data_IF_965626402293
#
_entry.id   IF_965626402293
#
_cell.length_a   1.000
_cell.length_b   1.000
_cell.length_c   1.000
_cell.angle_alpha   90.00
_cell.angle_beta   90.00
_cell.angle_gamma   90.00
#
_symmetry.space_group_name_H-M   'P 1'
#
loop_
_entity.id
_entity.type
_entity.pdbx_description
1 polymer ?
#
# COMPACT_ATOMS: atom_id res chain seq x y z
N UNK A 1 -3.82 32.49 -29.81
CA UNK A 1 -4.21 33.29 -29.33
C UNK A 1 -5.39 33.96 -29.08
N UNK A 2 -5.28 35.00 -30.20
CA UNK A 2 -7.05 35.17 -30.73
C UNK A 2 -8.25 34.30 -30.66
N UNK A 3 -7.68 33.47 -31.28
CA UNK A 3 -8.82 32.49 -31.53
C UNK A 3 -9.37 31.76 -29.92
N UNK A 4 -8.32 31.71 -28.88
CA UNK A 4 -8.71 30.79 -27.70
C UNK A 4 -9.57 32.06 -26.95
N UNK A 5 -9.15 33.83 -27.05
CA UNK A 5 -10.14 34.73 -26.27
C UNK A 5 -10.96 34.61 -26.95
N UNK A 6 -11.11 34.51 -28.12
CA UNK A 6 -12.95 34.40 -29.33
C UNK A 6 -13.67 33.37 -28.44
N UNK A 7 -13.02 32.36 -28.06
CA UNK A 7 -13.73 30.87 -27.61
C UNK A 7 -14.44 31.45 -26.20
N UNK A 8 -13.25 31.57 -25.23
CA UNK A 8 -13.41 32.29 -24.15
C UNK A 8 -14.65 33.11 -23.78
N UNK A 9 -14.40 34.49 -24.69
CA UNK A 9 -15.86 35.25 -24.56
C UNK A 9 -17.17 34.51 -25.25
N UNK A 10 -17.53 33.66 -26.24
CA UNK A 10 -18.07 33.10 -26.69
C UNK A 10 -18.81 31.94 -25.61
N UNK A 11 -17.64 30.92 -24.89
CA UNK A 11 -18.38 30.62 -23.29
C UNK A 11 -19.25 31.43 -22.39
N UNK A 12 -18.42 32.77 -22.40
CA UNK A 12 -18.99 33.48 -21.10
C UNK A 12 -20.46 34.36 -21.67
N UNK A 13 -20.94 34.12 -22.96
CA UNK A 13 -22.14 34.51 -23.01
C UNK A 13 -23.20 33.32 -23.25
N UNK A 14 -23.33 31.97 -22.52
CA UNK A 14 -23.69 30.94 -22.89
C UNK A 14 -24.35 30.94 -21.00
N UNK A 15 -25.40 30.21 -21.25
CA UNK A 15 -26.21 30.31 -19.81
C UNK A 15 -25.43 29.52 -19.19
N UNK A 16 -25.38 29.22 -18.02
CA UNK A 16 -24.13 28.69 -16.96
C UNK A 16 -24.68 27.20 -16.98
N UNK A 17 -25.98 26.80 -17.20
CA UNK A 17 -27.05 25.86 -17.19
C UNK A 17 -26.64 24.96 -18.43
N UNK A 18 -26.29 25.61 -19.75
CA UNK A 18 -25.90 24.99 -21.11
C UNK A 18 -24.53 24.75 -20.85
N UNK A 19 -23.35 25.23 -19.95
CA UNK A 19 -22.46 24.55 -19.59
C UNK A 19 -22.48 23.60 -18.91
N UNK A 20 -23.09 23.58 -17.75
CA UNK A 20 -23.07 22.29 -16.78
C UNK A 20 -23.68 21.18 -16.97
N UNK A 21 -24.30 21.47 -17.91
CA UNK A 21 -25.54 19.92 -18.66
C UNK A 21 -25.22 18.87 -19.86
N UNK A 22 -23.68 19.52 -20.09
CA UNK A 22 -22.90 19.09 -21.13
C UNK A 22 -22.31 17.55 -20.51
N UNK A 23 -22.38 16.58 -20.94
CA UNK A 23 -21.43 15.34 -21.36
C UNK A 23 -20.09 15.22 -21.32
N UNK A 24 -19.56 15.66 -20.89
CA UNK A 24 -17.87 15.79 -21.01
C UNK A 24 -16.91 14.56 -20.58
N UNK A 25 -16.44 13.17 -20.80
CA UNK A 25 -16.17 12.02 -20.32
C UNK A 25 -14.73 12.43 -20.23
N UNK A 26 -13.44 12.54 -19.55
CA UNK A 26 -12.34 12.29 -19.09
C UNK A 26 -11.70 10.79 -19.51
N UNK A 27 -10.68 10.80 -19.55
CA UNK A 27 -9.82 9.66 -19.09
C UNK A 27 -10.17 8.72 -17.82
N UNK A 28 -10.42 7.47 -18.00
CA UNK A 28 -10.38 6.68 -16.94
C UNK A 28 -9.48 7.21 -15.53
N UNK A 29 -10.30 7.47 -14.38
CA UNK A 29 -9.47 7.63 -13.45
C UNK A 29 -8.69 9.38 -13.49
N UNK A 30 -9.12 10.27 -14.39
CA UNK A 30 -8.46 11.55 -14.50
C UNK A 30 -9.91 12.42 -14.43
N UNK A 31 -10.08 13.42 -14.37
CA UNK A 31 -10.94 14.81 -14.28
C UNK A 31 -10.46 15.67 -16.04
N UNK A 32 -11.74 15.86 -16.27
CA UNK A 32 -12.01 17.05 -16.94
C UNK A 32 -12.14 18.19 -17.16
N UNK A 33 -12.26 18.27 -15.77
CA UNK A 33 -12.19 20.32 -15.30
C UNK A 33 -11.89 20.20 -13.69
N UNK A 34 -10.26 20.57 -13.42
CA UNK A 34 -10.16 20.62 -11.81
C UNK A 34 -8.88 21.63 -12.16
N UNK A 35 -8.14 21.13 -10.86
CA UNK A 35 -6.70 21.95 -10.87
C UNK A 35 -6.31 21.57 -12.24
N UNK A 36 -5.31 22.72 -13.05
CA UNK A 36 -4.01 22.69 -13.43
C UNK A 36 -2.81 23.18 -13.22
N UNK A 37 -1.85 22.92 -13.41
CA UNK A 37 -0.34 23.61 -13.53
C UNK A 37 -0.59 24.62 -14.42
N UNK A 38 -0.67 25.63 -13.89
CA UNK A 38 -1.17 27.31 -14.64
C UNK A 38 0.84 28.13 -14.08
N UNK A 39 1.31 27.43 -13.44
CA UNK A 39 2.41 28.29 -13.37
C UNK A 39 2.52 29.90 -12.62
N UNK A 40 1.58 29.69 -11.58
CA UNK A 40 1.09 31.13 -10.81
C UNK A 40 0.02 30.09 -9.53
N UNK A 41 -0.86 30.09 -9.82
CA UNK A 41 -1.51 28.89 -8.41
C UNK A 41 -0.82 27.88 -7.57
N UNK A 42 -0.42 26.99 -8.93
CA UNK A 42 0.31 25.72 -8.99
C UNK A 42 1.58 25.85 -9.73
N UNK A 43 2.46 26.39 -9.34
CA UNK A 43 3.67 26.50 -9.90
C UNK A 43 4.07 26.00 -10.64
N UNK A 44 4.08 24.41 -10.44
CA UNK A 44 5.04 23.58 -10.88
C UNK A 44 3.97 21.96 -10.36
N UNK A 45 4.73 21.05 -11.00
CA UNK A 45 3.59 19.25 -10.72
C UNK A 45 3.97 19.52 -9.00
N UNK A 46 2.75 18.92 -8.28
CA UNK A 46 2.77 18.84 -7.29
C UNK A 46 3.99 17.98 -6.50
N UNK A 47 4.24 16.28 -7.46
CA UNK A 47 5.30 15.62 -7.35
C UNK A 47 6.55 16.50 -6.71
N UNK A 48 6.86 17.10 -7.65
CA UNK A 48 7.94 18.16 -7.99
C UNK A 48 8.24 19.14 -6.79
N UNK A 49 7.00 19.79 -6.60
CA UNK A 49 6.85 21.05 -5.02
C UNK A 49 7.07 20.48 -3.85
N UNK A 50 6.71 19.24 -3.48
CA UNK A 50 6.57 18.56 -2.61
C UNK A 50 7.81 17.76 -2.19
N UNK A 51 8.63 17.56 -2.82
CA UNK A 51 10.04 17.13 -3.07
C UNK A 51 10.99 18.05 -2.90
N UNK A 52 10.94 19.61 -3.07
CA UNK A 52 11.91 20.66 -3.59
C UNK A 52 10.86 21.01 -1.81
N UNK A 53 10.16 20.64 -1.01
CA UNK A 53 9.92 21.21 -0.12
C UNK A 53 8.85 22.69 -0.08
N UNK A 54 8.13 23.18 -1.48
CA UNK A 54 7.79 24.01 -1.61
C UNK A 54 5.95 23.83 -1.05
N UNK A 55 6.08 24.09 0.29
CA UNK A 55 5.17 24.12 0.98
C UNK A 55 5.56 24.93 2.31
N UNK A 56 4.21 25.65 2.91
CA UNK A 56 4.46 26.59 4.33
C UNK A 56 4.56 25.70 5.13
N UNK A 57 5.25 25.75 6.85
CA UNK A 57 5.14 24.73 7.91
C UNK A 57 4.27 24.80 8.34
N UNK A 58 2.85 24.03 7.76
CA UNK A 58 1.92 23.39 8.19
C UNK A 58 2.23 22.46 9.28
N UNK A 59 1.20 22.59 10.51
CA UNK A 59 1.08 21.09 11.27
C UNK A 59 -0.01 20.62 10.08
N UNK A 60 0.13 18.91 9.74
CA UNK A 60 -0.49 18.25 9.36
C UNK A 60 -1.18 16.57 9.66
N UNK A 61 -2.61 17.10 9.52
CA UNK A 61 -3.06 15.61 9.73
C UNK A 61 -3.64 15.14 8.72
N UNK A 62 -3.51 13.80 8.40
CA UNK A 62 -3.48 13.25 7.24
C UNK A 62 -4.08 11.57 7.47
N UNK A 63 -4.93 11.19 6.58
CA UNK A 63 -5.19 9.67 6.61
C UNK A 63 -6.18 8.67 5.62
N UNK A 64 -6.75 7.76 5.77
CA UNK A 64 -7.23 6.90 4.87
C UNK A 64 -8.39 5.79 5.52
N UNK A 65 -9.37 5.73 4.82
CA UNK A 65 -9.98 4.78 5.38
C UNK A 65 -9.56 3.41 4.90
N UNK A 66 -10.08 2.55 5.43
CA UNK A 66 -9.62 1.28 5.23
C UNK A 66 -9.97 0.59 3.53
N UNK A 67 -11.25 1.08 3.34
CA UNK A 67 -11.82 0.43 1.56
C UNK A 67 -11.93 1.40 0.84
N UNK A 68 -11.38 2.48 1.13
CA UNK A 68 -11.58 3.81 -0.03
C UNK A 68 -11.93 2.95 -1.30
N UNK A 69 -11.31 1.86 -2.12
CA UNK A 69 -11.84 1.62 -3.35
C UNK A 69 -13.20 0.48 -3.55
N UNK A 70 -14.18 0.72 -2.52
CA UNK A 70 -15.41 0.10 -2.87
C UNK A 70 -15.81 0.39 -4.16
N UNK A 71 -16.58 1.58 -4.59
CA UNK A 71 -16.97 1.81 -5.84
C UNK A 71 -16.32 1.30 -7.26
N UNK A 72 -14.77 0.92 -6.99
CA UNK A 72 -14.24 0.68 -7.98
C UNK A 72 -14.50 -1.06 -8.17
N UNK A 73 -15.02 -1.47 -7.54
CA UNK A 73 -15.32 -3.43 -7.28
C UNK A 73 -16.70 -3.53 -7.61
N UNK A 74 -17.82 -2.53 -6.87
CA UNK A 74 -18.63 -2.83 -6.63
C UNK A 74 -19.72 -3.11 -8.08
N UNK A 75 -19.56 -3.07 -9.05
CA UNK A 75 -20.14 -3.72 -10.35
C UNK A 75 -19.14 -4.72 -10.69
N UNK A 76 -18.13 -5.37 -10.49
CA UNK A 76 -17.52 -6.49 -10.68
C UNK A 76 -18.13 -7.74 -9.88
N UNK A 77 -18.57 -7.55 -8.54
CA UNK A 77 -18.96 -8.56 -7.88
C UNK A 77 -20.31 -8.94 -8.06
N UNK A 78 -20.15 -10.43 -7.96
CA UNK A 78 -21.49 -11.11 -8.09
C UNK A 78 -22.38 -11.45 -7.13
N UNK A 79 -23.75 -12.19 -7.01
CA UNK A 79 -24.52 -12.23 -6.34
C UNK A 79 -24.17 -12.89 -4.72
N UNK A 80 -22.81 -13.71 -4.76
CA UNK A 80 -22.07 -14.34 -3.96
C UNK A 80 -21.22 -13.99 -3.41
N UNK A 81 -21.32 -12.12 -3.51
CA UNK A 81 -20.26 -11.50 -2.96
C UNK A 81 -18.39 -12.00 -3.60
N UNK A 82 -18.44 -12.26 -4.37
CA UNK A 82 -16.91 -13.33 -4.83
C UNK A 82 -16.99 -11.84 -6.10
N UNK A 83 -15.66 -12.05 -6.41
CA UNK A 83 -14.79 -11.96 -8.10
C UNK A 83 -14.24 -12.94 -8.70
N UNK A 84 -14.57 -13.16 -10.15
CA UNK A 84 -14.22 -14.02 -10.74
C UNK A 84 -12.63 -13.94 -11.10
N UNK A 85 -11.74 -15.22 -11.39
CA UNK A 85 -10.33 -15.10 -11.80
C UNK A 85 -10.35 -14.00 -13.13
N UNK A 86 -11.30 -14.35 -13.68
CA UNK A 86 -10.99 -14.01 -15.16
C UNK A 86 -11.37 -12.15 -14.97
N UNK A 87 -12.37 -11.76 -14.25
CA UNK A 87 -13.01 -10.11 -13.76
C UNK A 87 -11.51 -9.67 -12.84
N UNK A 88 -11.20 -10.13 -11.91
CA UNK A 88 -9.69 -10.05 -11.11
C UNK A 88 -8.64 -9.84 -12.44
N UNK A 89 -8.61 -10.52 -13.40
CA UNK A 89 -7.27 -10.35 -14.58
C UNK A 89 -7.69 -9.05 -15.03
N UNK A 90 -8.97 -9.16 -15.94
CA UNK A 90 -9.55 -8.05 -16.80
C UNK A 90 -9.11 -6.76 -15.75
N UNK A 91 -9.76 -7.07 -14.74
CA UNK A 91 -9.66 -5.28 -13.97
C UNK A 91 -8.39 -4.85 -13.47
N UNK A 92 -7.57 -5.82 -13.22
CA UNK A 92 -6.30 -5.11 -13.25
C UNK A 92 -5.74 -4.88 -14.37
N UNK A 93 -5.67 -5.96 -15.61
CA UNK A 93 -5.04 -5.35 -16.43
C UNK A 93 -5.67 -3.98 -17.26
N UNK A 94 -7.04 -3.65 -17.32
CA UNK A 94 -7.78 -2.36 -17.39
C UNK A 94 -6.91 -1.11 -16.64
N UNK A 95 -6.85 -1.71 -15.39
CA UNK A 95 -6.28 -0.21 -14.39
C UNK A 95 -5.18 -0.25 -14.92
N UNK A 96 -4.00 -1.22 -15.21
CA UNK A 96 -2.79 -0.63 -15.83
C UNK A 96 -2.41 -0.34 -16.77
N UNK A 97 -3.24 -0.64 -17.81
CA UNK A 97 -3.41 0.51 -19.31
C UNK A 97 -4.18 1.67 -19.26
N UNK A 98 -4.94 2.34 -18.38
CA UNK A 98 -5.81 3.01 -18.00
C UNK A 98 -4.63 4.69 -17.61
N UNK A 99 -3.85 3.72 -16.41
CA UNK A 99 -3.35 4.67 -15.56
C UNK A 99 -1.49 4.81 -16.27
N UNK A 100 -1.43 3.42 -16.48
CA UNK A 100 0.27 3.54 -17.28
C UNK A 100 0.03 3.58 -18.96
N UNK A 101 -1.13 3.20 -19.75
CA UNK A 101 -0.73 3.40 -20.66
C UNK A 101 -0.93 1.62 -21.72
N UNK A 102 -0.70 1.50 -22.80
CA UNK A 102 -0.45 0.34 -23.52
C UNK A 102 1.07 0.15 -24.39
N UNK A 103 2.11 0.60 -23.51
CA UNK A 103 3.53 -0.15 -24.63
C UNK A 103 3.53 -1.88 -25.23
N UNK A 104 3.44 -1.60 -25.94
CA UNK A 104 4.18 -3.02 -26.52
C UNK A 104 5.28 -3.81 -25.67
N UNK A 105 4.80 -4.56 -24.83
CA UNK A 105 5.66 -5.65 -24.07
C UNK A 105 5.47 -5.07 -22.10
N UNK A 106 4.18 -4.76 -22.01
CA UNK A 106 3.62 -3.98 -20.68
C UNK A 106 3.25 -5.23 -19.77
N UNK A 107 3.62 -6.41 -20.30
CA UNK A 107 3.06 -7.86 -19.34
C UNK A 107 3.90 -7.77 -17.86
N UNK A 108 5.16 -7.28 -17.98
CA UNK A 108 6.09 -7.65 -16.84
C UNK A 108 5.38 -7.29 -15.60
N UNK A 109 4.73 -5.09 -15.92
CA UNK A 109 3.90 -4.73 -14.45
C UNK A 109 2.80 -4.90 -14.65
N UNK A 110 2.13 -5.87 -15.17
CA UNK A 110 0.87 -6.27 -15.16
C UNK A 110 0.48 -7.25 -14.28
N UNK A 111 1.28 -8.55 -14.74
CA UNK A 111 1.70 -9.62 -14.54
C UNK A 111 2.30 -9.49 -12.74
N UNK A 112 3.28 -8.25 -12.44
CA UNK A 112 3.57 -8.28 -11.22
C UNK A 112 2.91 -8.09 -10.09
N UNK A 113 1.74 -7.13 -10.69
CA UNK A 113 0.73 -6.12 -9.86
C UNK A 113 -0.27 -7.66 -9.66
N UNK A 114 -0.68 -8.44 -10.92
CA UNK A 114 -1.39 -9.49 -10.39
C UNK A 114 -0.98 -10.61 -9.33
N UNK A 115 0.22 -10.62 -9.69
CA UNK A 115 1.47 -11.73 -8.75
C UNK A 115 0.84 -10.62 -7.19
N UNK A 116 1.49 -9.81 -7.17
CA UNK A 116 1.35 -9.06 -5.52
C UNK A 116 -0.49 -8.93 -5.00
N UNK A 117 -1.06 -8.64 -5.62
CA UNK A 117 -2.75 -8.80 -5.31
C UNK A 117 -3.27 -10.35 -5.26
N UNK A 118 -2.57 -11.35 -5.16
CA UNK A 118 -2.93 -12.63 -5.51
C UNK A 118 -2.48 -12.82 -4.25
N UNK A 119 -3.49 -13.53 -3.35
CA UNK A 119 -3.54 -14.39 -2.15
C UNK A 119 -3.41 -15.57 -2.23
N UNK A 120 -2.39 -16.04 -2.44
CA UNK A 120 -1.62 -17.23 -2.75
C UNK A 120 -1.90 -18.59 -2.12
N UNK A 121 -1.95 -18.31 -0.52
CA UNK A 121 -2.81 -19.10 0.37
C UNK A 121 -3.78 -19.43 0.48
N UNK A 122 -5.24 -18.41 -0.33
CA UNK A 122 -6.02 -18.97 -0.57
C UNK A 122 -6.44 -18.29 -1.63
N UNK A 123 -5.76 -18.54 -3.03
CA UNK A 123 -5.89 -18.12 -4.44
C UNK A 123 -7.32 -18.37 -5.33
N UNK A 124 -7.94 -19.39 -4.39
CA UNK A 124 -8.98 -20.16 -5.42
C UNK A 124 -10.70 -19.19 -4.61
N UNK A 125 -10.11 -18.27 -3.56
CA UNK A 125 -11.37 -18.12 -2.78
C UNK A 125 -11.87 -16.57 -3.38
N UNK A 126 -13.69 -16.80 -3.87
CA UNK A 126 -14.00 -15.66 -4.93
C UNK A 126 -13.73 -14.18 -4.11
N UNK A 127 -14.16 -14.40 -2.73
CA UNK A 127 -13.86 -13.42 -1.60
C UNK A 127 -12.77 -12.92 -0.96
N UNK A 128 -11.75 -13.01 -0.81
CA UNK A 128 -10.62 -12.62 -1.38
C UNK A 128 -9.81 -12.28 -2.09
N UNK A 129 -10.41 -12.80 -3.78
CA UNK A 129 -10.26 -11.84 -5.10
C UNK A 129 -10.84 -10.79 -4.59
N UNK A 130 -12.09 -10.61 -4.33
CA UNK A 130 -12.79 -9.44 -4.56
C UNK A 130 -11.76 -8.42 -3.08
N UNK A 131 -11.59 -8.47 -1.53
CA UNK A 131 -10.91 -8.02 -1.18
C UNK A 131 -9.44 -7.65 -1.60
N UNK A 132 -8.74 -8.49 -2.42
CA UNK A 132 -7.61 -7.88 -3.05
C UNK A 132 -7.74 -7.08 -4.01
N UNK A 133 -8.34 -7.40 -4.75
CA UNK A 133 -8.77 -6.21 -6.04
C UNK A 133 -9.63 -4.76 -5.37
N UNK A 134 -10.27 -4.48 -4.07
CA UNK A 134 -10.20 -3.70 -3.53
C UNK A 134 -9.51 -3.06 -2.93
N UNK A 135 -8.25 -3.68 -2.82
CA UNK A 135 -7.19 -3.03 -2.10
C UNK A 135 -6.13 -2.28 -2.83
N UNK A 136 -6.49 -3.45 -4.23
CA UNK A 136 -5.12 -2.72 -4.94
C UNK A 136 -5.92 -1.10 -5.70
N UNK A 137 -7.14 -0.69 -5.49
CA UNK A 137 -6.91 0.23 -5.81
C UNK A 137 -6.79 1.36 -4.66
N UNK A 138 -7.84 0.61 -3.04
CA UNK A 138 -7.34 1.64 -2.59
C UNK A 138 -6.41 2.07 -2.25
N UNK A 139 -4.99 0.88 -2.18
CA UNK A 139 -3.41 1.29 -2.18
C UNK A 139 -3.31 2.41 -2.88
N UNK A 140 -3.23 2.05 -4.39
CA UNK A 140 -2.73 3.08 -5.16
C UNK A 140 -3.51 4.22 -5.15
N UNK A 141 -4.87 4.50 -4.92
CA UNK A 141 -5.11 5.64 -5.32
C UNK A 141 -5.47 6.38 -4.40
N UNK A 142 -5.11 6.28 -3.09
CA UNK A 142 -5.44 6.89 -1.63
C UNK A 142 -4.43 6.58 -1.01
N UNK A 143 -3.77 5.09 -0.36
CA UNK A 143 -2.49 4.62 0.60
C UNK A 143 -1.13 5.52 -0.34
N UNK A 144 -0.98 5.07 -1.22
CA UNK A 144 0.62 5.54 -1.40
C UNK A 144 0.77 6.71 -2.01
N UNK A 145 -0.45 7.67 -2.17
CA UNK A 145 0.13 9.42 -2.76
C UNK A 145 0.00 9.54 -0.79
N UNK A 146 -0.42 9.07 -0.24
CA UNK A 146 -1.47 9.56 1.04
C UNK A 146 0.31 9.75 2.26
N UNK A 147 1.13 8.28 1.83
CA UNK A 147 1.84 7.82 2.61
C UNK A 147 3.09 9.00 1.89
N UNK A 148 2.98 8.82 0.71
CA UNK A 148 4.11 9.88 0.14
C UNK A 148 4.09 11.27 0.29
N UNK A 149 2.71 11.93 0.64
CA UNK A 149 2.62 13.29 1.10
C UNK A 149 3.09 13.03 2.50
N UNK A 150 3.11 11.92 3.32
CA UNK A 150 3.84 11.83 4.61
C UNK A 150 5.06 12.42 4.86
N UNK A 151 5.70 11.24 4.06
CA UNK A 151 7.55 10.75 3.98
C UNK A 151 7.78 12.18 3.63
N UNK A 152 7.28 13.06 2.83
CA UNK A 152 7.92 14.32 2.29
C UNK A 152 7.58 15.42 3.24
N UNK A 153 6.49 15.76 4.04
CA UNK A 153 6.29 16.21 4.67
C UNK A 153 7.10 16.31 5.70
N UNK A 154 6.59 15.43 6.57
CA UNK A 154 7.41 14.98 7.61
C UNK A 154 8.87 15.02 7.71
N UNK A 155 9.61 14.87 6.47
CA UNK A 155 10.97 15.05 6.14
C UNK A 155 12.11 16.00 6.07
N UNK A 156 10.63 17.28 5.94
CA UNK A 156 10.91 18.66 5.97
C UNK A 156 11.20 19.25 7.22
N UNK A 157 10.44 18.23 8.49
CA UNK A 157 10.66 18.82 9.66
C UNK A 157 9.07 18.91 10.48
N UNK A 158 8.33 18.73 9.00
CA UNK A 158 6.98 19.52 9.89
C UNK A 158 6.28 18.67 10.45
N UNK A 159 5.28 19.20 12.03
CA UNK A 159 4.79 18.02 12.75
C UNK A 159 3.62 17.40 11.58
N UNK A 160 3.30 16.04 11.77
CA UNK A 160 2.55 15.26 11.08
C UNK A 160 2.16 14.48 11.45
N UNK A 161 0.93 14.17 11.62
CA UNK A 161 -0.23 12.68 12.14
C UNK A 161 -0.60 12.03 10.64
N UNK A 162 -0.47 10.33 10.87
CA UNK A 162 -0.89 9.84 10.23
C UNK A 162 -2.74 8.88 10.88
N UNK A 163 -3.47 9.04 10.50
CA UNK A 163 -4.30 7.85 10.67
C UNK A 163 -4.74 6.74 9.73
N UNK A 164 -5.44 5.76 10.01
CA UNK A 164 -6.20 4.58 8.94
C UNK A 164 -7.34 4.92 9.57
N UNK A 165 -8.34 4.81 8.79
CA UNK A 165 -9.93 4.46 9.63
C UNK A 165 -10.47 3.48 9.25
N UNK A 166 -10.79 2.62 10.11
CA UNK A 166 -11.29 1.09 10.00
C UNK A 166 -12.31 0.82 11.18
N UNK A 167 -13.76 1.81 10.74
CA UNK A 167 -14.76 1.51 11.62
C UNK A 167 -16.09 2.36 10.27
N UNK A 168 -17.04 1.86 10.43
CA UNK A 168 -18.25 3.02 9.92
C UNK A 168 -19.59 2.30 9.97
N UNK A 169 -20.45 3.03 10.08
CA UNK A 169 -22.11 2.79 10.53
C UNK A 169 -22.83 2.08 9.04
N UNK A 170 -23.18 0.54 9.13
CA UNK A 170 -23.42 0.28 7.96
C UNK A 170 -25.11 0.25 7.94
N UNK A 171 -25.22 0.72 6.59
CA UNK A 171 -26.50 1.26 5.95
C UNK A 171 -26.94 -0.15 5.10
N UNK A 172 -28.43 -0.15 4.87
CA UNK A 172 -28.63 -1.26 3.72
C UNK A 172 -28.32 -0.32 2.18
N UNK A 173 -27.99 0.21 1.80
CA UNK A 173 -27.34 0.48 0.58
C UNK A 173 -26.02 -0.05 0.52
N UNK A 174 -25.24 -0.05 1.65
CA UNK A 174 -23.64 -0.32 1.46
C UNK A 174 -23.60 -2.03 1.74
N UNK A 175 -22.54 -2.62 0.90
CA UNK A 175 -22.09 -4.36 0.74
C UNK A 175 -21.99 -4.38 2.63
N UNK A 176 -22.75 -5.73 2.71
CA UNK A 176 -22.36 -6.37 4.44
C UNK A 176 -21.08 -6.49 4.32
N UNK A 177 -20.33 -6.72 3.85
CA UNK A 177 -18.86 -7.49 3.42
C UNK A 177 -17.90 -6.37 3.16
N UNK A 178 -18.40 -4.57 3.01
CA UNK A 178 -17.83 -3.56 2.60
C UNK A 178 -16.96 -3.17 4.22
N UNK A 179 -15.82 -3.09 4.14
CA UNK A 179 -15.18 -2.08 4.95
C UNK A 179 -15.77 -0.51 4.70
N UNK A 180 -14.61 0.33 6.14
CA UNK A 180 -14.85 1.67 6.15
C UNK A 180 -14.59 2.32 4.14
N UNK A 181 -15.43 2.83 3.52
CA UNK A 181 -14.99 3.26 2.14
C UNK A 181 -15.06 4.70 2.24
N UNK A 182 -14.70 5.22 1.10
CA UNK A 182 -14.50 6.49 0.45
C UNK A 182 -15.21 7.50 1.40
N UNK A 183 -14.80 8.76 2.09
CA UNK A 183 -16.10 9.21 3.03
C UNK A 183 -16.83 8.64 4.35
N UNK A 184 -16.74 7.44 4.38
CA UNK A 184 -17.39 7.39 5.88
C UNK A 184 -16.63 7.69 7.08
N UNK A 185 -16.05 8.45 7.26
CA UNK A 185 -15.48 8.99 8.54
C UNK A 185 -15.75 10.53 7.96
N UNK A 186 -16.62 11.03 7.54
CA UNK A 186 -17.13 12.09 7.79
C UNK A 186 -18.25 12.42 8.38
N UNK A 187 -19.03 11.82 8.74
CA UNK A 187 -20.22 11.55 10.11
C UNK A 187 -19.54 11.85 11.46
N UNK A 188 -18.78 11.22 11.76
CA UNK A 188 -17.41 10.81 12.48
C UNK A 188 -17.30 12.50 13.16
N UNK A 189 -16.32 12.85 11.72
CA UNK A 189 -15.59 13.69 12.08
C UNK A 189 -17.03 14.75 12.39
N UNK A 190 -18.01 14.92 11.97
CA UNK A 190 -19.05 16.18 11.86
C UNK A 190 -19.91 15.85 13.37
N UNK A 191 -20.19 14.85 14.19
CA UNK A 191 -20.78 14.54 15.17
C UNK A 191 -22.38 13.71 15.05
N UNK A 192 -22.64 13.70 13.85
CA UNK A 192 -23.89 13.22 13.20
C UNK A 192 -24.26 12.27 14.04
N UNK A 193 -23.37 11.18 14.85
CA UNK A 193 -23.65 10.31 15.58
C UNK A 193 -24.41 10.62 16.74
N UNK A 194 -24.02 11.93 16.85
CA UNK A 194 -24.39 12.63 18.61
C UNK A 194 -25.92 13.29 18.33
N UNK A 195 -26.93 13.29 17.30
CA UNK A 195 -27.63 13.90 16.81
C UNK A 195 -28.68 12.67 16.15
N UNK A 196 -28.17 11.15 16.00
CA UNK A 196 -28.90 10.41 15.54
C UNK A 196 -29.00 10.24 13.78
N UNK A 197 -29.68 9.48 12.77
CA UNK A 197 -29.93 9.54 11.64
C UNK A 197 -30.68 10.98 11.03
N UNK A 198 -29.82 11.12 9.74
CA UNK A 198 -30.43 12.28 9.24
C UNK A 198 -30.85 12.06 8.15
N UNK A 199 -31.42 13.21 6.65
CA UNK A 199 -31.67 12.92 5.76
C UNK A 199 -30.33 12.77 4.90
N UNK A 200 -29.43 13.25 4.61
CA UNK A 200 -28.37 13.05 4.59
C UNK A 200 -27.46 12.01 4.54
N UNK A 201 -27.31 11.45 6.19
CA UNK A 201 -26.95 10.41 6.60
C UNK A 201 -27.77 9.42 7.44
N UNK A 202 -28.45 8.49 6.41
CA UNK A 202 -30.08 7.70 7.42
C UNK A 202 -29.51 6.25 7.90
N UNK A 203 -27.79 6.75 8.49
CA UNK A 203 -27.52 5.52 9.09
C UNK A 203 -27.82 5.33 10.59
N UNK A 204 -28.35 4.18 11.27
CA UNK A 204 -28.74 3.61 12.64
C UNK A 204 -27.19 3.64 13.16
N UNK A 205 -26.75 4.83 13.68
CA UNK A 205 -25.55 4.97 14.97
C UNK A 205 -25.81 4.44 16.23
N UNK A 206 -25.37 3.57 16.50
CA UNK A 206 -24.62 2.57 18.01
C UNK A 206 -24.59 3.55 18.63
N UNK A 207 -24.42 3.28 19.81
CA UNK A 207 -23.76 3.35 20.80
C UNK A 207 -21.93 4.37 21.18
N UNK A 208 -21.14 2.96 20.00
CA UNK A 208 -19.96 2.91 19.96
C UNK A 208 -19.74 4.01 18.58
N UNK A 209 -20.59 4.59 17.74
CA UNK A 209 -20.51 5.16 17.03
C UNK A 209 -20.60 6.85 17.91
N UNK A 210 -21.81 6.69 18.67
CA UNK A 210 -21.29 7.99 19.49
C UNK A 210 -20.28 8.86 20.16
N UNK A 211 -19.60 7.20 20.48
CA UNK A 211 -18.45 7.42 21.13
C UNK A 211 -17.33 7.76 20.11
N UNK A 212 -17.78 7.10 19.00
CA UNK A 212 -16.10 7.16 18.11
C UNK A 212 -15.96 8.56 17.74
N UNK A 213 -17.26 8.96 17.80
CA UNK A 213 -17.45 10.75 17.15
C UNK A 213 -16.82 11.27 18.10
N UNK A 214 -17.50 11.41 19.57
CA UNK A 214 -16.56 11.90 20.25
C UNK A 214 -15.00 11.82 20.65
N UNK A 215 -14.48 10.84 20.67
CA UNK A 215 -13.13 10.83 19.90
C UNK A 215 -12.60 11.54 19.01
N UNK A 216 -12.85 11.33 18.09
CA UNK A 216 -12.72 11.47 16.31
C UNK A 216 -12.58 13.27 16.21
N UNK A 217 -13.99 13.73 17.05
CA UNK A 217 -14.11 15.26 17.22
C UNK A 217 -12.83 15.56 18.14
N UNK A 218 -12.18 15.08 19.14
CA UNK A 218 -11.85 15.66 19.77
C UNK A 218 -10.16 15.86 19.75
N UNK A 219 -9.73 14.55 18.62
CA UNK A 219 -8.49 14.79 17.94
C UNK A 219 -8.40 15.79 16.97
N UNK A 220 -9.42 16.07 16.64
CA UNK A 220 -9.62 17.07 15.15
C UNK A 220 -9.87 18.52 15.93
N UNK A 221 -10.54 18.79 16.85
CA UNK A 221 -10.23 20.29 17.47
C UNK A 221 -9.24 20.24 18.38
N UNK A 222 -8.49 19.08 18.93
CA UNK A 222 -7.37 19.28 19.84
C UNK A 222 -6.00 20.31 18.31
N UNK A 223 -6.18 19.10 17.44
CA UNK A 223 -4.86 19.46 16.43
C UNK A 223 -5.53 21.17 15.75
N UNK A 224 -6.80 21.39 15.33
CA UNK A 224 -6.72 22.68 15.38
C UNK A 224 -6.68 23.38 16.46
N UNK A 225 -6.51 23.45 17.61
CA UNK A 225 -6.55 24.40 18.93
C UNK A 225 -5.30 24.62 19.08
N UNK A 226 -3.74 22.96 18.58
CA UNK A 226 -2.37 23.53 19.10
C UNK A 226 -1.90 22.67 18.33
N UNK A 227 -2.32 22.65 17.08
CA UNK A 227 -1.48 21.29 16.30
C UNK A 227 -1.11 19.75 16.84
N UNK A 228 -1.42 19.78 17.92
CA UNK A 228 -1.45 18.19 18.56
C UNK A 228 -2.70 17.48 18.48
N UNK A 229 -3.02 16.54 18.22
CA UNK A 229 -4.59 16.08 18.71
C UNK A 229 -4.48 15.55 20.10
N UNK A 230 -3.58 15.10 20.77
CA UNK A 230 -3.66 14.96 22.05
C UNK A 230 -3.86 15.80 23.18
N UNK A 231 -3.57 17.72 22.71
CA UNK A 231 -4.14 18.53 23.75
C UNK A 231 -5.15 19.83 23.10
N UNK A 232 -5.65 20.53 23.99
CA UNK A 232 -5.58 20.12 25.75
C UNK A 232 -6.39 18.87 26.07
N UNK A 233 -7.31 18.44 25.33
CA UNK A 233 -8.20 17.68 25.85
C UNK A 233 -8.04 16.33 25.59
N UNK A 234 -8.13 15.68 26.90
CA UNK A 234 -7.40 14.68 27.20
C UNK A 234 -8.61 13.48 26.59
N UNK A 235 -8.26 12.15 26.45
CA UNK A 235 -9.43 11.35 26.07
C UNK A 235 -10.55 10.48 26.77
N UNK A 236 -11.28 11.12 28.03
CA UNK A 236 -11.63 10.73 28.54
C UNK A 236 -12.90 9.99 28.91
N UNK A 237 -13.43 9.30 29.60
CA UNK A 237 -14.91 8.91 29.36
C UNK A 237 -15.48 10.12 29.84
N UNK A 238 -16.67 9.91 29.50
CA UNK A 238 -17.37 11.55 29.64
C UNK A 238 -19.03 11.07 29.44
N UNK A 239 -19.97 11.71 30.21
CA UNK A 239 -21.72 11.12 29.20
C UNK A 239 -21.71 11.35 27.87
N UNK A 240 -21.63 12.22 27.10
CA UNK A 240 -21.37 12.42 25.62
C UNK A 240 -20.57 11.10 24.94
N UNK A 241 -20.23 9.95 25.50
CA UNK A 241 -19.79 9.36 24.41
C UNK A 241 -20.93 8.03 24.43
N UNK A 242 -21.63 8.01 25.83
CA UNK A 242 -22.71 6.96 25.88
C UNK A 242 -22.07 5.93 26.55
N UNK A 243 -20.59 5.44 26.21
CA UNK A 243 -19.72 4.04 26.27
C UNK A 243 -18.27 4.88 26.76
N UNK A 244 -17.65 3.73 27.34
CA UNK A 244 -16.24 3.90 27.78
C UNK A 244 -15.77 4.15 26.89
N UNK A 245 -14.95 5.09 26.68
CA UNK A 245 -13.93 5.84 25.40
C UNK A 245 -13.05 4.81 25.61
N UNK A 246 -12.62 4.14 24.25
CA UNK A 246 -11.53 3.10 24.43
C UNK A 246 -9.81 3.91 23.61
N UNK A 247 -10.32 4.74 23.51
CA UNK A 247 -8.91 5.85 23.44
C UNK A 247 -8.42 6.70 24.72
N UNK A 248 -8.50 6.40 25.97
CA UNK A 248 -8.34 7.00 27.22
C UNK A 248 -6.51 6.76 27.46
N UNK A 249 -6.06 5.84 26.77
CA UNK A 249 -4.79 4.97 27.53
C UNK A 249 -3.86 5.39 25.65
N UNK A 250 -4.71 5.99 24.37
CA UNK A 250 -4.20 6.14 23.16
C UNK A 250 -4.00 7.36 22.71
N UNK A 251 -1.96 7.26 22.78
CA UNK A 251 -1.63 8.84 22.77
C UNK A 251 -1.38 8.48 21.01
N UNK A 252 -2.08 9.92 20.18
CA UNK A 252 -1.72 9.80 18.61
C UNK A 252 -0.30 10.33 18.83
N UNK A 253 0.85 9.33 17.99
CA UNK A 253 2.32 9.87 18.28
C UNK A 253 2.11 9.89 17.00
N UNK A 254 3.36 11.75 17.02
CA UNK A 254 4.02 12.13 15.52
C UNK A 254 4.22 10.96 14.30
N UNK A 255 3.81 11.33 13.26
CA UNK A 255 4.41 10.40 12.16
C UNK A 255 5.57 11.01 11.36
N UNK A 256 6.60 10.36 11.73
CA UNK A 256 7.75 10.20 10.90
C UNK A 256 8.18 9.48 9.82
N UNK A 257 9.18 9.48 8.55
CA UNK A 257 9.12 8.55 7.86
C UNK A 257 9.89 6.96 7.93
N UNK A 258 10.40 7.79 9.41
CA UNK A 258 11.55 6.39 9.81
C UNK A 258 10.42 5.55 10.72
N UNK A 259 9.56 5.33 11.80
CA UNK A 259 9.07 4.78 11.94
C UNK A 259 7.29 4.94 11.54
N UNK A 260 7.00 5.69 10.78
CA UNK A 260 6.12 5.60 10.33
C UNK A 260 4.39 4.97 11.05
N UNK A 261 4.60 5.82 12.50
CA UNK A 261 3.77 5.67 13.24
C UNK A 261 2.48 6.41 12.93
N UNK A 262 0.90 5.37 12.85
CA UNK A 262 -0.06 5.79 12.63
C UNK A 262 -0.84 5.51 13.62
N UNK A 263 -2.08 6.12 13.85
CA UNK A 263 -3.33 5.67 14.62
C UNK A 263 -4.50 4.77 13.66
N UNK A 264 -4.77 3.73 14.20
CA UNK A 264 -5.80 3.06 14.24
C UNK A 264 -6.95 3.40 14.60
N UNK A 265 -7.67 3.61 13.61
CA UNK A 265 -8.78 4.87 14.44
C UNK A 265 -10.43 3.40 14.59
N UNK A 266 -10.41 2.96 15.00
CA UNK A 266 -11.50 1.86 15.34
C UNK A 266 -11.90 1.48 16.66
N UNK A 267 -12.48 0.55 16.78
CA UNK A 267 -13.47 -0.29 18.18
C UNK A 267 -12.42 -0.92 18.66
N UNK A 268 -11.19 -0.78 18.42
CA UNK A 268 -9.76 -1.77 18.64
C UNK A 268 -8.90 -0.48 18.65
N UNK A 269 -8.93 0.61 19.22
CA UNK A 269 -7.93 1.54 18.77
C UNK A 269 -6.20 1.42 19.42
N UNK A 270 -5.16 1.59 18.53
CA UNK A 270 -4.09 1.79 18.87
C UNK A 270 -3.26 2.12 17.98
N UNK A 271 -1.97 2.71 18.67
CA UNK A 271 -0.71 3.27 17.31
C UNK A 271 -0.37 2.16 16.63
N UNK A 272 0.12 2.30 15.87
CA UNK A 272 0.81 1.20 14.79
C UNK A 272 1.62 1.77 13.94
N UNK A 273 2.73 0.69 13.15
CA UNK A 273 3.62 1.05 12.44
C UNK A 273 3.59 0.70 11.00
N UNK A 274 4.01 1.40 9.96
CA UNK A 274 4.56 0.97 8.45
C UNK A 274 2.99 0.33 7.78
N UNK A 275 2.46 1.98 7.92
CA UNK A 275 0.84 1.35 7.26
C UNK A 275 0.90 0.63 6.29
N UNK A 276 0.37 -0.69 5.39
CA UNK A 276 0.10 -1.73 4.67
C UNK A 276 1.87 -1.48 3.30
N UNK A 277 2.80 -0.87 4.18
CA UNK A 277 4.29 -0.67 4.14
C UNK A 277 4.89 -1.22 2.38
N UNK A 278 4.23 -3.07 2.74
CA UNK A 278 5.10 -3.51 1.51
C UNK A 278 3.88 -3.45 0.31
N UNK A 279 2.51 -2.92 0.35
CA UNK A 279 2.02 -2.67 -1.32
C UNK A 279 2.61 -0.86 -1.21
N UNK A 280 2.62 -0.13 -0.33
CA UNK A 280 3.03 1.14 -0.29
C UNK A 280 4.48 1.22 -0.91
N UNK A 281 5.43 0.29 -0.65
CA UNK A 281 6.64 0.40 -1.69
C UNK A 281 6.85 -0.46 -2.95
N UNK A 282 5.69 -1.34 -3.05
CA UNK A 282 5.10 -1.19 -4.40
C UNK A 282 5.51 -0.58 -5.35
N UNK A 283 4.04 0.44 -4.61
CA UNK A 283 3.64 1.64 -5.80
C UNK A 283 4.66 2.50 -5.65
N UNK A 284 5.72 2.78 -5.12
CA UNK A 284 6.33 3.70 -4.56
C UNK A 284 7.84 3.46 -5.06
N UNK A 285 8.23 2.35 -5.14
CA UNK A 285 9.68 2.07 -5.77
C UNK A 285 9.65 1.00 -7.29
N UNK A 286 8.91 -0.19 -6.97
CA UNK A 286 9.20 -1.40 -8.09
C UNK A 286 8.40 -1.00 -9.14
N UNK A 287 6.85 -0.36 -9.03
CA UNK A 287 6.33 -0.32 -10.03
C UNK A 287 7.10 1.37 -10.99
N UNK A 288 7.67 2.30 -10.40
CA UNK A 288 8.23 3.30 -11.43
C UNK A 288 9.51 2.71 -11.60
N UNK A 289 10.11 1.94 -11.22
CA UNK A 289 11.44 1.08 -11.41
C UNK A 289 10.99 0.09 -13.17
N UNK A 290 9.97 -0.57 -12.56
CA UNK A 290 9.30 -1.62 -13.91
C UNK A 290 8.78 -0.70 -14.74
N UNK A 291 8.03 0.70 -14.72
CA UNK A 291 7.72 1.24 -15.83
C UNK A 291 8.84 2.06 -16.76
N UNK A 292 10.10 2.43 -16.32
CA UNK A 292 10.93 3.12 -16.66
C UNK A 292 11.62 2.11 -17.52
N UNK A 293 12.16 1.01 -16.94
CA UNK A 293 12.85 -0.07 -17.37
C UNK A 293 11.73 -0.01 -19.20
N UNK A 294 10.87 -0.28 -19.25
CA UNK A 294 9.76 -0.11 -20.48
C UNK A 294 10.09 1.06 -21.50
N UNK A 295 10.57 1.86 -21.17
CA UNK A 295 10.67 3.45 -21.73
C UNK A 295 12.05 2.72 -22.84
N UNK A 296 12.89 2.74 -21.44
CA UNK A 296 14.35 2.18 -22.48
C UNK A 296 14.31 1.43 -23.48
N UNK A 297 13.78 0.28 -23.23
CA UNK A 297 13.88 -1.19 -24.36
C UNK A 297 13.22 -0.54 -25.35
N UNK A 298 12.35 0.63 -25.96
CA UNK A 298 12.19 1.11 -27.49
C UNK A 298 13.10 1.92 -27.93
N UNK A 299 13.98 1.04 -29.00
CA UNK A 299 14.90 1.31 -30.12
C UNK A 299 13.79 2.74 -31.04
N UNK A 300 14.57 3.75 -30.60
CA UNK A 300 14.40 5.04 -31.40
C UNK A 300 14.94 4.66 -32.83
N UNK A 301 13.85 4.26 -33.78
CA UNK A 301 14.50 3.83 -35.69
C UNK A 301 15.12 4.82 -35.51
N UNK A 302 16.85 5.07 -35.66
CA UNK A 302 17.48 6.05 -36.35
C UNK A 302 17.58 5.51 -37.84
N UNK A 303 16.97 5.91 -38.20
CA UNK A 303 17.15 6.26 -39.75
C UNK A 303 17.30 7.21 -40.47
N UNK A 304 18.59 7.46 -40.07
CA UNK A 304 19.54 8.71 -40.98
C UNK A 304 19.39 8.12 -42.25
N UNK A 305 18.69 8.97 -42.93
CA UNK A 305 18.20 9.03 -44.02
C UNK A 305 19.31 10.34 -44.32
N UNK A 306 20.16 8.96 -45.50
CA UNK A 306 21.39 9.39 -46.19
C UNK A 306 20.81 10.17 -47.85
N UNK A 307 20.97 11.85 -47.50
CA UNK A 307 20.84 12.21 -49.16
C UNK A 307 21.57 11.74 -50.15
N UNK A 308 21.04 11.15 -51.31
CA UNK A 308 22.29 10.21 -52.76
C UNK A 308 22.71 11.71 -53.10
N UNK A 309 24.06 11.22 -53.47
CA UNK A 309 25.10 12.36 -54.04
C UNK A 309 24.57 12.58 -55.27
N UNK A 310 24.66 14.18 -55.59
CA UNK A 310 24.85 15.11 -56.40
C UNK A 310 25.80 14.94 -57.48
N UNK A 311 25.92 14.37 -58.18
CA UNK A 311 27.60 14.85 -59.33
C UNK A 311 27.17 15.87 -60.19
N UNK A 312 28.53 16.54 -59.74
CA UNK A 312 28.89 17.94 -60.84
C UNK A 312 30.10 17.83 -60.86
N UNK A 313 30.37 18.06 -62.38
CA UNK A 313 31.95 17.99 -63.04
C UNK A 313 32.74 18.47 -62.73
N UNK A 314 34.19 18.47 -61.88
CA UNK A 314 34.89 19.54 -62.30
C UNK A 314 36.53 18.77 -62.39
N UNK A 315 37.29 19.23 -63.70
CA UNK A 315 38.34 18.54 -64.06
C UNK A 315 39.88 19.60 -63.61
N UNK A 316 41.23 18.71 -63.24
CA UNK A 316 41.83 19.08 -62.60
C UNK A 316 43.35 19.98 -62.46
N UNK A 317 43.54 20.52 -60.97
CA UNK A 317 44.39 20.66 -60.99
C UNK A 317 45.88 20.45 -60.25
N UNK A 318 46.76 20.20 -60.58
CA UNK A 318 48.07 19.68 -59.65
C UNK A 318 48.72 20.38 -59.13
N UNK A 319 49.14 20.04 -57.55
CA UNK A 319 50.28 20.35 -57.05
C UNK A 319 50.70 19.71 -56.21
N UNK A 320 52.19 19.58 -56.62
CA UNK A 320 52.93 18.17 -56.10
C UNK A 320 53.46 18.99 -54.78
N UNK A 321 53.72 18.68 -53.68
CA UNK A 321 54.93 18.78 -52.09
C UNK A 321 54.74 17.72 -51.60
N UNK A 322 56.78 17.38 -52.09
CA UNK A 322 57.18 16.15 -51.42
C UNK A 322 57.31 16.37 -49.61
N UNK A 323 57.71 15.24 -49.18
CA UNK A 323 58.70 14.94 -48.10
C UNK A 323 58.17 13.58 -47.02
N UNK A 324 58.64 13.00 -47.08
CA UNK A 324 59.82 11.59 -46.53
C UNK A 324 58.66 10.78 -45.14
N UNK A 325 58.45 9.66 -46.19
CA UNK A 325 58.60 8.13 -45.10
C UNK A 325 60.39 7.98 -44.45
N UNK A 326 60.06 6.88 -43.78
CA UNK A 326 60.48 5.34 -43.76
C UNK A 326 59.30 4.77 -42.86
N UNK A 327 58.18 3.91 -42.97
CA UNK A 327 59.02 2.34 -43.38
C UNK A 327 59.06 1.11 -42.55
N UNK A 328 58.45 -0.18 -42.46
CA UNK A 328 57.66 -0.95 -42.31
C UNK A 328 58.08 -2.74 -41.53
N UNK A 329 57.40 -3.33 -40.14
CA UNK A 329 56.98 -4.37 -40.37
C UNK A 329 58.50 -5.28 -39.82
N UNK A 330 57.90 -6.42 -39.46
CA UNK A 330 57.28 -7.52 -40.09
C UNK A 330 56.55 -8.27 -38.91
N UNK A 331 55.35 -9.47 -39.74
CA UNK A 331 54.79 -9.91 -38.57
C UNK A 331 55.38 -11.71 -38.60
N UNK A 332 54.62 -12.07 -37.81
CA UNK A 332 54.76 -13.45 -38.53
C UNK A 332 53.37 -13.79 -38.28
N UNK A 333 53.09 -14.59 -39.60
CA UNK A 333 51.58 -15.96 -39.71
C UNK A 333 51.36 -16.57 -39.22
N UNK A 334 49.91 -16.69 -39.57
CA UNK A 334 48.79 -17.90 -39.56
C UNK A 334 49.51 -19.42 -38.72
N UNK A 335 48.28 -19.77 -38.17
CA UNK A 335 47.72 -20.83 -38.16
C UNK A 335 46.23 -21.08 -37.39
N UNK A 336 45.27 -21.71 -38.17
CA UNK A 336 44.31 -21.94 -37.63
C UNK A 336 44.47 -23.72 -37.03
N UNK A 337 44.02 -23.34 -35.70
CA UNK A 337 43.14 -25.02 -35.18
C UNK A 337 42.40 -25.12 -34.09
N UNK A 338 41.11 -25.20 -33.80
CA UNK A 338 39.90 -25.60 -33.32
C UNK A 338 40.10 -26.62 -31.82
N UNK A 339 39.83 -25.79 -30.52
CA UNK A 339 39.16 -26.81 -29.14
C UNK A 339 38.97 -26.06 -28.02
N UNK A 340 38.03 -25.88 -27.52
CA UNK A 340 37.81 -26.01 -26.27
C UNK A 340 37.51 -25.27 -25.16
N UNK A 341 36.61 -24.40 -24.75
CA UNK A 341 35.89 -23.87 -23.48
C UNK A 341 36.82 -22.86 -22.19
N UNK A 342 35.70 -22.32 -21.46
CA UNK A 342 35.97 -21.22 -21.39
C UNK A 342 36.69 -20.29 -20.08
N UNK A 343 36.92 -19.51 -20.35
CA UNK A 343 37.92 -18.11 -19.25
C UNK A 343 37.34 -18.94 -18.03
N UNK A 344 37.30 -18.80 -16.63
CA UNK A 344 36.82 -18.72 -15.32
C UNK A 344 38.04 -17.60 -14.71
N UNK A 345 37.84 -16.92 -14.50
CA UNK A 345 37.86 -15.83 -13.33
C UNK A 345 36.71 -15.31 -13.10
N UNK A 346 36.86 -15.17 -11.34
CA UNK A 346 36.36 -14.97 -10.54
C UNK A 346 35.12 -15.36 -9.88
N UNK A 347 35.96 -17.13 -9.58
CA UNK A 347 34.60 -17.84 -8.44
C UNK A 347 35.53 -18.59 -7.50
N UNK A 348 36.58 -17.66 -6.58
CA UNK A 348 37.19 -18.43 -5.68
C UNK A 348 36.80 -17.73 -4.47
N UNK A 349 36.54 -16.43 -4.66
CA UNK A 349 36.52 -15.95 -3.15
C UNK A 349 35.14 -16.10 -2.28
N UNK A 350 33.92 -15.99 -3.46
CA UNK A 350 32.80 -16.56 -2.74
C UNK A 350 32.48 -17.95 -1.71
N UNK A 351 33.46 -19.04 -2.23
CA UNK A 351 33.06 -20.05 -1.61
C UNK A 351 33.25 -20.20 -0.49
N UNK A 352 34.20 -19.80 -0.28
CA UNK A 352 34.85 -19.53 1.70
C UNK A 352 33.80 -18.98 2.37
N UNK A 353 33.72 -17.92 2.17
CA UNK A 353 32.72 -16.99 3.15
C UNK A 353 30.95 -17.35 3.17
N UNK A 354 30.67 -18.13 1.82
CA UNK A 354 29.57 -18.50 2.10
C UNK A 354 29.54 -20.27 2.93
N UNK A 355 30.32 -21.01 2.84
CA UNK A 355 30.79 -22.12 3.46
C UNK A 355 30.77 -21.99 5.45
N UNK A 356 31.40 -20.78 5.13
CA UNK A 356 31.77 -20.04 7.05
C UNK A 356 29.80 -19.52 7.14
N UNK A 357 29.12 -18.92 6.56
CA UNK A 357 27.95 -18.26 7.06
C UNK A 357 27.27 -19.83 6.95
N UNK A 358 27.11 -20.83 6.32
CA UNK A 358 26.24 -22.01 6.05
C UNK A 358 26.83 -22.82 7.52
N UNK A 359 28.20 -23.02 7.75
CA UNK A 359 28.50 -23.56 9.03
C UNK A 359 27.88 -22.80 10.71
N UNK A 360 28.04 -21.66 10.56
CA UNK A 360 27.93 -20.73 11.59
C UNK A 360 26.26 -21.07 11.66
N UNK A 361 25.42 -20.79 11.02
CA UNK A 361 24.15 -21.07 10.62
C UNK A 361 23.66 -22.25 11.09
N UNK A 362 24.00 -23.18 10.57
CA UNK A 362 23.80 -24.46 10.66
C UNK A 362 24.12 -25.05 12.49
N UNK A 363 25.69 -24.54 12.99
CA UNK A 363 26.00 -24.87 14.16
C UNK A 363 24.50 -23.36 15.05
N UNK A 364 24.27 -22.78 15.06
CA UNK A 364 23.42 -22.16 15.42
C UNK A 364 22.03 -22.45 15.51
N UNK A 365 21.49 -23.59 14.58
CA UNK A 365 20.43 -23.94 14.30
C UNK A 365 20.31 -25.45 15.51
N UNK A 366 21.32 -25.60 15.16
CA UNK A 366 21.56 -27.60 16.16
C UNK A 366 21.87 -26.88 17.53
N UNK A 367 22.09 -25.89 18.04
CA UNK A 367 22.80 -25.24 19.51
C UNK A 367 20.73 -24.89 19.96
N UNK A 368 19.97 -24.32 19.09
CA UNK A 368 19.04 -24.10 19.13
C UNK A 368 17.73 -25.35 19.84
N UNK A 369 17.83 -26.31 18.75
CA UNK A 369 17.20 -27.76 19.02
C UNK A 369 17.84 -28.32 20.15
N UNK A 370 18.66 -28.08 20.42
CA UNK A 370 19.28 -28.79 21.60
C UNK A 370 19.05 -27.96 22.68
N UNK A 371 18.81 -26.52 22.89
CA UNK A 371 18.44 -25.84 23.80
C UNK A 371 16.63 -25.84 24.12
N UNK A 372 16.04 -26.49 22.77
CA UNK A 372 14.60 -26.72 22.88
C UNK A 372 14.51 -28.00 23.54
N UNK A 373 15.21 -29.05 22.92
CA UNK A 373 15.06 -30.56 23.67
C UNK A 373 15.39 -30.35 24.81
N UNK A 374 16.53 -29.62 25.67
CA UNK A 374 16.21 -29.62 27.31
C UNK A 374 15.57 -28.80 27.84
N UNK A 375 14.97 -28.23 27.59
CA UNK A 375 13.54 -27.31 27.65
C UNK A 375 12.34 -28.22 27.82
N UNK A 376 12.53 -28.75 26.89
CA UNK A 376 11.34 -30.27 26.54
C UNK A 376 11.77 -30.85 27.39
N UNK A 377 12.33 -31.42 27.79
CA UNK A 377 12.86 -32.70 28.67
C UNK A 377 12.67 -31.77 30.14
N UNK A 378 13.39 -30.69 30.48
CA UNK A 378 12.68 -30.59 31.96
C UNK A 378 11.79 -29.98 32.23
N UNK A 379 10.62 -29.87 31.06
CA UNK A 379 9.35 -29.68 31.34
C UNK A 379 8.84 -30.50 31.92
N UNK A 380 8.87 -32.00 30.68
CA UNK A 380 8.43 -33.37 30.96
C UNK A 380 9.01 -34.00 32.08
N UNK A 381 10.20 -33.57 32.56
CA UNK A 381 10.57 -33.92 34.17
C UNK A 381 9.69 -33.63 34.94
N UNK A 382 9.48 -31.99 34.98
CA UNK A 382 8.55 -31.70 36.04
C UNK A 382 7.13 -32.27 35.46
N UNK A 383 6.59 -32.77 34.94
CA UNK A 383 5.33 -33.43 34.77
C UNK A 383 5.29 -34.58 35.42
N UNK A 384 6.40 -35.38 35.00
CA UNK A 384 6.48 -36.91 35.39
C UNK A 384 6.63 -36.69 37.16
N UNK A 385 7.41 -35.72 38.05
CA UNK A 385 7.78 -35.30 39.21
C UNK A 385 6.82 -34.90 40.14
N UNK A 386 5.10 -34.37 39.15
CA UNK A 386 4.11 -33.92 39.51
C UNK A 386 3.11 -34.93 39.37
N UNK A 387 3.26 -35.78 38.95
CA UNK A 387 2.31 -37.20 38.56
C UNK A 387 3.06 -38.23 39.87
N UNK A 388 4.31 -38.04 40.16
CA UNK A 388 4.54 -39.20 41.18
C UNK A 388 5.05 -38.67 42.34
N UNK A 389 4.18 -37.17 42.37
CA UNK A 389 3.28 -37.11 44.19
C UNK A 389 1.49 -36.97 44.46
N UNK A 390 1.04 -37.93 43.02
CA UNK A 390 -0.59 -37.84 43.25
C UNK A 390 -1.22 -39.76 43.17
N UNK A 391 -0.46 -40.61 43.91
CA UNK A 391 -0.41 -41.89 43.83
C UNK A 391 -0.65 -42.15 45.42
N UNK A 392 -2.68 -42.67 45.68
CA UNK A 392 -2.71 -42.52 47.03
C UNK A 392 -2.31 -44.34 47.47
N UNK A 393 -1.34 -44.02 48.31
CA UNK A 393 -0.58 -45.45 48.86
C UNK A 393 -2.13 -46.37 50.16
N UNK A 394 -2.43 -47.42 49.29
CA UNK A 394 -3.23 -48.37 49.87
C UNK A 394 -3.11 -48.23 51.64
N UNK A 395 -3.94 -48.14 52.60
CA UNK A 395 -4.06 -49.19 53.58
C UNK A 395 -5.12 -49.59 54.28
N UNK A 396 -5.63 -50.68 54.69
CA UNK A 396 -6.66 -51.65 54.50
C UNK A 396 -6.80 -51.50 56.59
N UNK A 397 -8.04 -51.58 56.28
CA UNK A 397 -9.10 -52.17 57.85
C UNK A 397 -10.15 -51.32 57.96
N UNK A 398 -11.41 -52.48 57.95
CA UNK A 398 -12.70 -52.77 58.21
C UNK A 398 -13.97 -52.02 58.86
N UNK A 399 -14.86 -51.42 58.91
CA UNK A 399 -15.90 -52.68 58.97
C UNK A 399 -17.20 -52.60 57.95
N UNK A 400 -18.22 -54.35 58.02
CA UNK A 400 -19.25 -54.20 57.38
C UNK A 400 -20.17 -53.70 57.59
N UNK A 401 -21.31 -53.41 57.19
CA UNK A 401 -22.75 -53.87 56.74
C UNK A 401 -23.81 -52.76 57.73
N UNK A 402 -24.39 -52.18 57.28
CA UNK A 402 -26.06 -53.03 57.27
C UNK A 402 -26.63 -51.94 55.74
N UNK A 403 -27.54 -52.80 55.23
CA UNK A 403 -28.78 -52.47 54.60
C UNK A 403 -29.59 -51.97 54.60
N UNK A 404 -30.24 -51.38 53.33
CA UNK A 404 -31.55 -51.33 52.92
C UNK A 404 -32.29 -49.68 53.07
N UNK A 405 -33.04 -49.76 52.13
CA UNK A 405 -34.48 -49.11 51.34
C UNK A 405 -34.23 -47.64 51.73
N UNK A 406 -34.41 -46.52 50.79
CA UNK A 406 -35.98 -46.16 50.06
C UNK A 406 -35.35 -45.55 48.83
N UNK A 407 -35.90 -45.24 47.40
CA UNK A 407 -35.63 -44.66 46.28
C UNK A 407 -37.15 -44.90 46.24
N UNK A 408 -38.26 -43.33 46.67
CA UNK A 408 -39.24 -42.75 46.24
C UNK A 408 -39.45 -41.17 46.63
N UNK A 409 -39.93 -40.11 45.08
CA UNK A 409 -40.37 -39.21 44.58
C UNK A 409 -39.43 -38.13 45.15
N UNK A 410 -39.24 -37.47 44.29
CA UNK A 410 -39.78 -36.55 42.85
C UNK A 410 -40.16 -35.04 43.78
N UNK A 411 -40.10 -34.12 42.99
CA UNK A 411 -40.63 -32.73 42.86
C UNK A 411 -39.68 -31.75 43.92
N UNK A 412 -39.08 -30.32 43.80
CA UNK A 412 -39.14 -29.35 43.22
C UNK A 412 -37.96 -28.76 43.07
#
# INVERSE_FOLDING_TARGET
>A
LEDTVDLVVCLQRKHYKELVDQDIQPARYHIAFGPVIDGDVIPDDPQILMEQGEFLNYDIMLGVNQGEGLKFVELIVDNDNGVQANDFDYAVSSFVDDLYGYPEGKDILRETIKFMYTDWADRHNPETRRKTLLALFTDHQWVAPAVATADLHSSFGSPTYFYAFYHHCQTEQVPPWADAAHGDEIPYVFGLPMIGPTELFPCNFSKNDVMLSAVVMTYWTNFAKTGDPNQPVPQDTKFIHTKPNRFEEVAWTRYNQKDQLYLHIGLKPRVKEHYRANKVNLWLELVPHLHSLNEVTQPIPTTTKIPPPEATNRTPKTKVLVTKRPNPTPFPTETQDSHNQPHLVDQRDYSTELSVTIAVGASLLFLNILAFAALYYKKDKRRHDVHRRCSPQRSAANDLAHTQEEEIMSLQ
#
